data_IF_201372060628
#
_entry.id   IF_201372060628
#
_cell.length_a   1.000
_cell.length_b   1.000
_cell.length_c   1.000
_cell.angle_alpha   90.00
_cell.angle_beta   90.00
_cell.angle_gamma   90.00
#
_symmetry.space_group_name_H-M   'P 1'
#
loop_
_entity.id
_entity.type
_entity.pdbx_description
1 polymer ?
#
# COMPACT_ATOMS: atom_id res chain seq x y z
N UNK A 1 -15.14 -15.70 -14.47
CA UNK A 1 -14.31 -15.05 -13.36
C UNK A 1 -13.86 -15.64 -12.56
N UNK A 2 -12.34 -15.68 -12.17
CA UNK A 2 -11.85 -16.38 -11.30
C UNK A 2 -11.07 -15.44 -10.20
N UNK A 3 -11.05 -15.94 -9.20
CA UNK A 3 -10.63 -15.46 -7.57
C UNK A 3 -9.44 -16.43 -6.95
N UNK A 4 -8.46 -15.69 -6.51
CA UNK A 4 -7.50 -16.00 -6.77
C UNK A 4 -6.55 -15.34 -5.22
N UNK A 5 -6.59 -16.00 -3.76
CA UNK A 5 -6.00 -15.50 -2.49
C UNK A 5 -4.31 -15.58 -2.81
N UNK A 6 -4.02 -14.07 -2.61
CA UNK A 6 -2.43 -13.65 -2.35
C UNK A 6 -2.25 -12.78 -1.68
N UNK A 7 -1.36 -12.96 -1.18
CA UNK A 7 -0.21 -12.37 0.18
C UNK A 7 0.00 -11.44 -0.23
N UNK A 8 -0.16 -9.87 0.48
CA UNK A 8 0.58 -8.82 0.44
C UNK A 8 2.19 -8.91 0.79
N UNK A 9 2.32 -7.93 0.73
CA UNK A 9 3.98 -7.22 1.29
C UNK A 9 3.50 -6.98 2.62
N UNK A 10 5.26 -7.65 3.47
CA UNK A 10 5.29 -6.54 4.51
C UNK A 10 6.18 -5.67 4.59
N UNK A 11 6.08 -4.73 5.08
CA UNK A 11 4.57 -4.36 5.98
C UNK A 11 3.47 -4.10 5.17
N UNK A 12 2.15 -4.43 5.13
CA UNK A 12 1.43 -4.41 4.20
C UNK A 12 0.64 -3.03 4.49
N UNK A 13 1.23 -2.22 3.63
CA UNK A 13 0.89 -1.03 3.03
C UNK A 13 0.38 -0.29 1.75
N UNK A 14 -0.05 0.69 1.40
CA UNK A 14 -0.69 0.72 0.00
C UNK A 14 0.84 1.42 -0.78
N UNK A 15 1.50 1.67 -0.24
CA UNK A 15 3.00 2.24 -0.84
C UNK A 15 3.75 1.45 -1.24
N UNK A 16 3.87 0.29 -0.12
CA UNK A 16 5.00 -1.09 0.17
C UNK A 16 4.29 -1.66 -1.20
N UNK A 17 3.15 -1.72 -1.11
CA UNK A 17 2.58 -3.08 -2.29
C UNK A 17 2.34 -2.27 -3.41
N UNK A 18 2.40 -1.10 -3.64
CA UNK A 18 1.90 -0.51 -5.02
C UNK A 18 3.29 -0.46 -6.03
N UNK A 19 4.66 0.23 -4.96
CA UNK A 19 5.51 0.07 -5.18
C UNK A 19 6.46 -1.23 -5.56
N UNK A 20 6.11 -2.39 -4.70
CA UNK A 20 6.81 -3.71 -5.36
C UNK A 20 6.32 -4.21 -6.47
N UNK A 21 4.67 -3.61 -6.75
CA UNK A 21 4.38 -4.38 -7.77
C UNK A 21 4.44 -3.05 -9.20
N UNK A 22 4.71 -2.41 -8.84
CA UNK A 22 5.58 -1.04 -9.79
C UNK A 22 6.91 -1.15 -10.58
N UNK A 23 7.64 -1.62 -9.41
CA UNK A 23 9.22 -1.61 -9.66
C UNK A 23 9.29 -3.27 -9.95
N UNK A 24 9.08 -4.40 -9.43
CA UNK A 24 9.32 -5.40 -9.76
C UNK A 24 10.11 -5.95 -8.91
N UNK A 25 10.34 -5.41 -7.61
CA UNK A 25 11.10 -5.40 -6.13
C UNK A 25 10.01 -5.63 -5.09
N UNK A 26 11.10 -6.27 -3.88
CA UNK A 26 10.97 -6.82 -2.68
C UNK A 26 10.87 -5.50 -2.02
N UNK A 27 10.05 -5.13 -1.00
CA UNK A 27 10.44 -4.05 0.03
C UNK A 27 11.63 -3.60 0.44
N UNK A 28 12.55 -4.71 0.90
CA UNK A 28 13.70 -4.80 0.95
C UNK A 28 14.59 -4.16 -0.08
N UNK A 29 14.17 -4.60 -1.15
CA UNK A 29 15.07 -3.99 -2.10
C UNK A 29 15.04 -2.65 -2.93
N UNK A 30 13.87 -2.14 -2.85
CA UNK A 30 13.00 -0.60 -3.03
C UNK A 30 13.38 0.43 -1.97
N UNK A 31 13.20 0.17 -0.94
CA UNK A 31 13.32 0.45 0.59
C UNK A 31 12.09 1.36 1.19
N UNK A 32 10.72 1.32 -0.28
CA UNK A 32 9.72 1.92 0.69
C UNK A 32 8.77 1.03 1.69
N UNK A 33 8.59 1.45 2.84
CA UNK A 33 7.90 0.80 3.96
C UNK A 33 6.88 1.23 4.20
N UNK A 34 6.84 2.85 3.93
CA UNK A 34 5.55 3.26 4.56
C UNK A 34 5.53 4.74 3.59
N UNK A 35 4.37 5.88 3.14
CA UNK A 35 4.97 7.36 3.14
C UNK A 35 5.41 8.10 4.34
N UNK A 36 5.59 7.45 4.97
CA UNK A 36 6.57 8.34 6.49
C UNK A 36 7.86 7.95 6.72
N UNK A 37 8.46 7.11 6.08
CA UNK A 37 9.60 6.81 6.43
C UNK A 37 10.45 6.08 5.59
N UNK A 38 11.25 7.21 5.38
CA UNK A 38 12.33 7.67 4.16
C UNK A 38 13.85 6.38 4.83
N UNK A 39 13.94 5.51 4.12
CA UNK A 39 15.07 4.87 4.18
C UNK A 39 15.98 4.60 3.04
N UNK A 40 17.00 5.85 3.44
CA UNK A 40 18.50 6.61 2.24
C UNK A 40 18.04 7.13 1.07
N UNK A 41 16.76 6.90 0.91
CA UNK A 41 16.80 7.97 -0.89
C UNK A 41 16.26 9.31 -0.80
N UNK A 42 16.19 9.73 0.27
CA UNK A 42 15.42 11.04 0.38
C UNK A 42 16.10 12.48 1.13
N UNK A 43 17.25 12.58 0.84
CA UNK A 43 17.76 13.78 1.69
C UNK A 43 17.11 14.55 0.84
N UNK A 44 16.36 14.81 -0.53
CA UNK A 44 15.97 16.33 -0.85
C UNK A 44 14.20 16.80 -0.69
N UNK A 45 13.69 15.23 -0.78
CA UNK A 45 12.32 15.58 -0.91
C UNK A 45 11.19 15.36 0.73
N UNK A 46 11.54 14.76 1.46
CA UNK A 46 10.99 14.51 2.57
C UNK A 46 10.46 15.93 3.13
N UNK A 47 10.46 17.10 3.12
CA UNK A 47 10.03 18.07 3.31
C UNK A 47 8.34 18.61 2.71
N UNK A 48 8.09 17.49 2.08
CA UNK A 48 6.31 17.94 1.66
C UNK A 48 5.83 17.03 1.92
N UNK A 49 5.49 17.46 3.13
CA UNK A 49 4.29 16.90 3.93
C UNK A 49 2.80 15.65 3.09
N UNK A 50 3.12 14.65 2.54
CA UNK A 50 2.04 14.53 1.80
C UNK A 50 3.00 12.88 1.41
N UNK A 51 1.87 12.16 0.65
CA UNK A 51 1.66 10.98 0.20
C UNK A 51 2.48 11.28 -0.90
N UNK A 52 3.74 9.90 -0.86
CA UNK A 52 5.13 10.07 -2.02
C UNK A 52 4.34 9.64 -2.85
N UNK A 53 4.84 9.91 -4.03
CA UNK A 53 3.97 9.63 -5.18
C UNK A 53 4.67 8.42 -5.72
N UNK A 54 3.74 7.40 -6.53
CA UNK A 54 5.07 6.34 -6.84
C UNK A 54 6.04 7.01 -7.71
N UNK A 55 5.98 7.10 -9.08
CA UNK A 55 6.44 8.24 -10.14
C UNK A 55 7.16 8.98 -9.82
N UNK A 56 7.77 9.74 -8.32
CA UNK A 56 8.73 10.32 -8.23
C UNK A 56 10.35 9.32 -7.64
N UNK A 57 10.14 7.87 -7.63
CA UNK A 57 10.99 7.14 -7.14
C UNK A 57 12.10 7.35 -8.32
N UNK A 58 13.38 7.00 -7.83
CA UNK A 58 14.52 6.50 -8.37
C UNK A 58 14.61 5.37 -9.03
N UNK A 59 13.57 4.50 -9.80
CA UNK A 59 13.85 3.11 -9.90
C UNK A 59 13.05 3.25 -10.90
N UNK A 60 13.65 1.71 -12.33
CA UNK A 60 12.47 1.65 -13.19
C UNK A 60 11.27 0.82 -13.12
N UNK A 61 10.82 1.27 -13.19
CA UNK A 61 8.87 1.10 -13.39
C UNK A 61 8.56 0.23 -14.46
N UNK A 62 7.92 -0.69 -14.37
CA UNK A 62 7.16 -1.84 -15.67
C UNK A 62 6.71 -0.65 -16.26
N UNK A 63 6.16 0.16 -16.26
CA UNK A 63 5.68 1.46 -17.21
C UNK A 63 6.99 1.61 -18.11
N UNK A 64 8.45 1.74 -17.52
CA UNK A 64 9.31 2.80 -18.12
C UNK A 64 9.83 1.48 -19.24
N UNK A 65 9.64 0.25 -18.11
CA UNK A 65 10.48 -1.22 -18.96
C UNK A 65 9.28 -1.43 -20.44
N UNK A 66 8.08 -1.79 -20.40
CA UNK A 66 7.26 -1.47 -21.36
C UNK A 66 7.77 -0.76 -22.50
N UNK A 67 7.51 1.05 -22.25
CA UNK A 67 7.43 1.97 -22.87
C UNK A 67 8.80 2.21 -23.68
N UNK A 68 10.05 1.38 -23.14
CA UNK A 68 11.47 1.14 -23.41
C UNK A 68 11.58 0.36 -25.18
N UNK A 69 10.60 -0.69 -24.13
CA UNK A 69 10.66 -2.06 -24.95
C UNK A 69 10.60 -2.01 -26.50
N UNK A 70 9.70 -1.22 -27.03
CA UNK A 70 8.93 -0.60 -28.37
C UNK A 70 7.92 -1.91 -28.80
N UNK A 71 7.93 -2.96 -27.94
CA UNK A 71 6.57 -3.76 -28.07
C UNK A 71 5.59 -3.56 -27.53
N UNK A 72 5.17 -2.64 -27.14
CA UNK A 72 4.02 -1.86 -26.17
C UNK A 72 3.85 -0.82 -25.91
N UNK A 73 3.17 -0.03 -25.22
CA UNK A 73 2.81 0.60 -24.44
C UNK A 73 2.08 0.99 -22.85
N UNK A 74 2.28 1.54 -21.95
CA UNK A 74 1.94 1.31 -20.79
C UNK A 74 1.69 2.76 -20.47
N UNK A 75 0.38 2.27 -19.47
CA UNK A 75 -0.38 3.71 -19.32
C UNK A 75 -0.59 3.69 -17.43
N UNK A 76 -0.51 4.44 -16.92
CA UNK A 76 -1.11 4.84 -15.27
C UNK A 76 -1.99 5.67 -15.40
N UNK A 77 -3.21 5.50 -14.43
CA UNK A 77 -3.92 6.45 -13.97
C UNK A 77 -4.33 6.25 -12.98
N UNK A 78 -3.97 7.31 -11.71
CA UNK A 78 -4.11 7.85 -10.64
C UNK A 78 -5.35 8.81 -10.14
N UNK A 79 -6.07 8.87 -9.21
CA UNK A 79 -6.60 10.01 -8.70
C UNK A 79 -5.54 11.48 -8.22
N UNK A 80 -4.36 11.03 -8.51
CA UNK A 80 -3.17 12.42 -8.28
C UNK A 80 -2.42 12.12 -9.40
N UNK A 81 -1.24 13.65 -9.42
CA UNK A 81 -0.04 13.71 -10.24
C UNK A 81 -0.70 14.10 -11.64
N UNK A 82 0.36 13.45 -12.63
CA UNK A 82 0.14 13.64 -14.01
C UNK A 82 -0.35 12.53 -14.51
N UNK A 83 -1.70 13.11 -15.67
CA UNK A 83 -2.50 12.30 -16.13
C UNK A 83 -3.66 11.32 -14.75
N UNK A 84 -3.82 12.40 -13.58
CA UNK A 84 -5.08 12.43 -12.96
C UNK A 84 -6.20 12.39 -13.63
N UNK A 85 -7.25 10.94 -12.91
CA UNK A 85 -8.45 11.73 -12.99
C UNK A 85 -9.23 12.20 -12.36
N UNK A 86 -10.65 12.39 -11.97
CA UNK A 86 -11.15 13.05 -11.22
C UNK A 86 -12.38 12.22 -10.39
N UNK A 87 -12.13 11.63 -11.18
CA UNK A 87 -13.65 10.50 -10.37
C UNK A 87 -13.04 9.25 -11.56
N UNK A 88 -14.26 8.06 -10.84
CA UNK A 88 -14.28 7.00 -11.43
C UNK A 88 -14.91 7.01 -12.65
N UNK A 89 -15.69 7.64 -12.90
CA UNK A 89 -16.68 7.43 -14.56
C UNK A 89 -15.56 8.20 -15.49
N UNK A 90 -14.38 9.36 -15.16
CA UNK A 90 -13.22 9.57 -16.35
C UNK A 90 -12.40 8.41 -16.09
N UNK A 91 -11.98 7.91 -15.03
CA UNK A 91 -11.24 6.54 -15.47
C UNK A 91 -11.33 5.60 -16.38
N UNK A 92 -12.38 5.02 -16.08
CA UNK A 92 -12.78 3.93 -17.07
C UNK A 92 -13.18 4.82 -18.42
N UNK A 93 -13.90 5.73 -18.55
CA UNK A 93 -13.81 6.81 -20.39
C UNK A 93 -12.18 6.50 -20.19
N UNK A 94 -11.35 6.28 -19.88
CA UNK A 94 -10.48 6.63 -20.07
C UNK A 94 -9.20 5.21 -20.64
N UNK A 95 -9.79 4.72 -19.40
CA UNK A 95 -9.65 2.70 -19.77
C UNK A 95 -9.92 2.50 -20.88
N UNK A 96 -11.34 2.66 -21.70
CA UNK A 96 -11.91 1.85 -22.98
C UNK A 96 -11.43 3.24 -23.90
N UNK A 97 -11.15 5.05 -24.32
CA UNK A 97 -10.33 5.39 -25.25
C UNK A 97 -8.70 4.35 -25.49
N UNK A 98 -8.38 4.03 -24.53
CA UNK A 98 -7.17 3.61 -24.28
C UNK A 98 -6.80 2.59 -25.01
N UNK A 99 -7.87 1.74 -24.31
CA UNK A 99 -7.90 -0.20 -25.21
C UNK A 99 -8.43 0.08 -26.71
N UNK A 100 -9.32 1.08 -27.29
CA UNK A 100 -9.79 1.02 -28.62
C UNK A 100 -7.83 1.66 -29.31
N UNK A 101 -6.75 1.87 -28.87
CA UNK A 101 -5.61 2.05 -29.91
C UNK A 101 -5.30 0.83 -29.90
N UNK A 102 -4.67 0.79 -31.21
CA UNK A 102 -3.86 -0.32 -31.86
C UNK A 102 -2.50 -0.87 -30.96
N UNK A 103 -2.52 -1.89 -31.21
CA UNK A 103 -1.03 -2.71 -30.06
C UNK A 103 -1.48 -3.34 -28.73
N UNK A 104 -0.46 -3.67 -28.26
CA UNK A 104 -0.73 -4.05 -26.82
C UNK A 104 0.03 -3.35 -25.92
N UNK A 105 -0.88 -3.50 -24.76
CA UNK A 105 -0.56 -2.37 -23.75
C UNK A 105 -0.76 -2.73 -22.51
N UNK A 106 -0.60 -2.41 -21.37
CA UNK A 106 -1.05 -2.43 -19.54
C UNK A 106 -1.63 -1.10 -19.37
N UNK A 107 -2.73 -1.25 -19.10
CA UNK A 107 -3.43 -0.11 -18.70
C UNK A 107 -3.71 -0.32 -17.26
N UNK A 108 -2.82 0.23 -16.06
CA UNK A 108 -2.94 0.39 -14.48
C UNK A 108 -3.89 1.43 -14.27
N UNK A 109 -4.77 1.48 -13.71
CA UNK A 109 -5.15 1.86 -12.33
C UNK A 109 -5.58 1.52 -11.13
N UNK A 110 -5.52 3.22 -10.27
CA UNK A 110 -5.47 2.56 -9.08
C UNK A 110 -6.70 3.65 -8.34
N UNK A 111 -7.31 2.65 -7.45
CA UNK A 111 -8.82 3.34 -7.00
C UNK A 111 -8.22 3.64 -5.30
N UNK A 112 -8.95 4.84 -4.74
CA UNK A 112 -8.81 4.96 -3.08
C UNK A 112 -10.07 4.84 -2.90
N UNK A 113 -11.06 4.96 -3.20
CA UNK A 113 -12.54 5.35 -2.95
C UNK A 113 -12.62 4.46 -1.94
N UNK A 114 -12.35 3.30 -1.81
CA UNK A 114 -13.12 2.31 -1.07
C UNK A 114 -12.17 2.47 0.42
N UNK A 115 -11.14 2.29 0.05
CA UNK A 115 -10.38 2.64 1.69
C UNK A 115 -11.04 3.97 2.38
N UNK A 116 -10.91 4.73 1.73
CA UNK A 116 -11.73 6.12 2.36
C UNK A 116 -13.03 5.41 2.88
N UNK A 117 -13.72 4.84 2.44
CA UNK A 117 -15.07 4.37 2.76
C UNK A 117 -14.91 3.42 4.07
N UNK A 118 -14.33 2.44 3.54
CA UNK A 118 -13.74 1.78 5.13
C UNK A 118 -13.45 2.20 6.07
N UNK A 119 -12.33 2.82 6.33
CA UNK A 119 -11.74 4.13 6.81
C UNK A 119 -12.37 4.63 8.16
N UNK A 120 -13.80 4.95 7.12
CA UNK A 120 -14.81 6.06 8.21
C UNK A 120 -15.67 5.47 8.83
N UNK A 121 -16.10 3.95 8.35
CA UNK A 121 -17.80 3.75 8.51
C UNK A 121 -17.26 2.51 8.82
N UNK A 122 -16.25 1.09 9.02
CA UNK A 122 -15.52 0.42 9.15
C UNK A 122 -15.61 -0.32 7.95
N UNK A 123 -15.17 -1.69 8.09
CA UNK A 123 -15.13 -2.82 6.79
C UNK A 123 -16.23 -3.46 6.53
N UNK A 124 -17.65 -3.74 7.70
CA UNK A 124 -18.32 -4.58 7.30
C UNK A 124 -20.16 -3.72 7.64
N UNK A 125 -19.73 -2.16 7.25
CA UNK A 125 -20.55 -1.00 7.45
C UNK A 125 -21.39 -1.05 6.26
N UNK A 126 -22.44 -1.10 6.18
CA UNK A 126 -23.78 -0.79 5.11
C UNK A 126 -23.20 -0.11 3.75
N UNK A 127 -22.52 1.06 4.06
CA UNK A 127 -21.63 1.70 2.92
C UNK A 127 -20.69 0.84 2.51
N UNK A 128 -19.91 0.69 3.43
CA UNK A 128 -19.01 -0.53 2.23
C UNK A 128 -18.96 -0.99 1.81
N UNK A 129 -20.11 -2.18 1.97
CA UNK A 129 -21.05 -3.25 1.11
C UNK A 129 -21.56 -2.22 0.08
N UNK A 130 -22.01 -1.05 0.20
CA UNK A 130 -22.60 -0.35 -0.91
C UNK A 130 -22.09 0.03 -1.73
N UNK A 131 -20.82 0.74 -1.39
CA UNK A 131 -19.63 0.67 -2.31
C UNK A 131 -19.13 -0.38 -2.78
N UNK A 132 -18.35 -1.70 -2.07
CA UNK A 132 -18.16 -2.76 -3.28
C UNK A 132 -19.38 -3.18 -4.14
N UNK A 133 -20.30 -3.14 -4.14
CA UNK A 133 -21.38 -3.34 -4.67
C UNK A 133 -21.57 -2.08 -5.74
N UNK A 134 -21.29 -1.14 -5.96
CA UNK A 134 -21.42 -0.34 -6.91
C UNK A 134 -19.96 -0.69 -7.85
N UNK A 135 -19.01 -0.17 -7.55
CA UNK A 135 -18.07 -0.99 -7.66
C UNK A 135 -17.94 -2.27 -8.39
N UNK A 136 -18.49 -3.40 -7.90
CA UNK A 136 -18.94 -4.40 -9.09
C UNK A 136 -19.62 -4.12 -10.39
N UNK A 137 -20.62 -3.52 -10.30
CA UNK A 137 -21.55 -3.07 -11.33
C UNK A 137 -20.64 -2.18 -12.33
N UNK A 138 -20.01 -1.20 -11.81
CA UNK A 138 -19.03 -0.43 -12.66
C UNK A 138 -18.38 -1.44 -13.54
N UNK A 139 -17.43 -1.99 -13.03
CA UNK A 139 -16.42 -3.00 -13.30
C UNK A 139 -17.18 -3.92 -14.15
N UNK A 140 -17.96 -4.60 -14.02
CA UNK A 140 -19.16 -5.10 -15.07
C UNK A 140 -19.39 -4.19 -16.29
N UNK A 141 -19.81 -3.44 -16.14
CA UNK A 141 -19.98 -2.78 -17.32
C UNK A 141 -18.83 -2.20 -18.21
N UNK A 142 -17.92 -1.83 -17.25
CA UNK A 142 -16.62 -1.77 -18.34
C UNK A 142 -16.18 -2.97 -18.71
N UNK A 143 -16.00 -3.78 -18.21
CA UNK A 143 -15.72 -5.26 -18.61
C UNK A 143 -16.50 -5.46 -20.20
N UNK A 144 -18.23 -5.20 -19.97
CA UNK A 144 -18.67 -5.22 -21.59
C UNK A 144 -17.83 -4.53 -22.43
N UNK A 145 -17.50 -3.52 -22.48
CA UNK A 145 -16.82 -2.40 -23.57
C UNK A 145 -15.71 -2.73 -23.83
N UNK A 146 -15.04 -3.63 -22.55
CA UNK A 146 -13.18 -3.96 -23.48
C UNK A 146 -13.02 -5.74 -24.32
N UNK A 147 -12.88 -4.83 -25.49
CA UNK A 147 -12.52 -5.83 -26.19
C UNK A 147 -11.14 -6.43 -26.54
N UNK A 148 -10.78 -7.93 -26.27
CA UNK A 148 -9.49 -8.57 -26.63
C UNK A 148 -8.91 -8.05 -25.09
N UNK A 149 -9.23 -7.55 -24.19
CA UNK A 149 -8.19 -7.05 -22.82
C UNK A 149 -8.52 -8.42 -22.06
N UNK A 150 -7.45 -8.78 -20.93
CA UNK A 150 -7.86 -9.40 -19.68
C UNK A 150 -7.89 -8.20 -18.26
N UNK A 151 -8.29 -8.55 -17.29
CA UNK A 151 -8.82 -7.69 -16.72
C UNK A 151 -8.54 -8.22 -15.12
N UNK A 152 -7.55 -7.58 -14.69
CA UNK A 152 -7.15 -8.13 -13.30
C UNK A 152 -7.66 -6.92 -11.90
N UNK A 153 -8.65 -7.17 -11.21
CA UNK A 153 -8.80 -6.76 -10.01
C UNK A 153 -7.87 -6.83 -8.68
N UNK A 154 -6.86 -6.66 -7.94
CA UNK A 154 -5.97 -6.87 -7.23
C UNK A 154 -6.08 -5.35 -5.80
N UNK A 155 -6.99 -6.07 -4.60
CA UNK A 155 -6.07 -5.54 -3.81
C UNK A 155 -5.00 -5.63 -3.33
N UNK A 156 -4.32 -4.39 -2.54
CA UNK A 156 -2.89 -3.99 -2.38
C UNK A 156 -2.97 -5.04 -1.44
N UNK A 157 -3.68 -5.31 0.14
CA UNK A 157 -3.99 -5.65 1.29
C UNK A 157 -5.50 -5.88 2.05
N UNK A 158 -5.99 -6.36 3.13
CA UNK A 158 -6.83 -6.78 3.73
C UNK A 158 -6.78 -5.09 4.54
N UNK A 159 -8.19 -4.93 4.70
CA UNK A 159 -8.34 -4.32 5.65
C UNK A 159 -9.60 -5.28 6.96
N UNK A 160 -9.38 -4.76 8.50
CA UNK A 160 -10.03 -5.35 9.49
C UNK A 160 -10.23 -4.12 10.31
N UNK A 161 -11.42 -3.75 10.83
CA UNK A 161 -11.67 -3.42 12.16
C UNK A 161 -11.08 -3.42 13.55
N UNK A 162 -10.15 -2.36 13.76
CA UNK A 162 -9.38 -2.49 15.08
C UNK A 162 -9.47 -0.98 16.06
N UNK A 163 -9.52 -1.90 17.26
CA UNK A 163 -8.99 -0.51 18.18
C UNK A 163 -7.72 0.12 17.90
N UNK A 164 -7.41 1.52 18.40
CA UNK A 164 -6.27 2.17 18.50
C UNK A 164 -5.61 1.67 20.29
N UNK A 165 -4.56 1.88 19.75
CA UNK A 165 -3.35 1.52 21.41
C UNK A 165 -2.58 2.92 20.97
N UNK A 166 -2.34 3.51 22.00
CA UNK A 166 -0.80 4.42 21.87
C UNK A 166 -0.21 4.05 23.01
N UNK A 167 0.97 3.46 22.65
CA UNK A 167 1.82 3.01 23.09
C UNK A 167 3.01 4.04 23.95
N UNK A 168 2.50 5.52 23.53
CA UNK A 168 3.06 6.90 24.45
C UNK A 168 2.56 6.91 25.73
N UNK A 169 2.02 6.21 26.21
CA UNK A 169 0.67 6.87 27.51
C UNK A 169 1.04 5.49 28.22
N UNK A 170 1.98 4.32 27.77
CA UNK A 170 2.39 3.33 28.54
C UNK A 170 3.61 3.37 28.95
N UNK A 171 3.40 4.37 30.07
CA UNK A 171 4.72 4.67 30.83
C UNK A 171 5.72 3.72 31.02
N UNK A 172 5.36 2.34 31.42
CA UNK A 172 6.13 1.12 31.92
C UNK A 172 7.07 0.50 30.87
N UNK A 173 6.73 1.14 29.51
CA UNK A 173 7.28 0.60 28.21
C UNK A 173 8.32 1.81 27.56
N UNK A 174 7.80 2.66 27.41
CA UNK A 174 8.31 4.18 26.87
C UNK A 174 9.52 4.59 27.87
N UNK A 175 9.32 4.01 29.08
CA UNK A 175 10.72 4.47 30.40
C UNK A 175 11.81 3.99 29.73
N UNK A 176 12.05 2.62 29.02
CA UNK A 176 12.77 1.62 28.41
C UNK A 176 13.50 1.72 26.91
N UNK A 177 12.96 2.54 26.45
CA UNK A 177 12.84 2.87 25.14
C UNK A 177 13.45 3.95 24.66
N UNK A 178 14.44 3.87 23.52
CA UNK A 178 15.91 5.19 23.66
C UNK A 178 14.70 6.27 22.42
N UNK A 179 14.36 5.16 21.32
CA UNK A 179 13.50 5.52 20.34
C UNK A 179 12.54 5.06 19.75
N UNK A 180 11.57 5.31 19.40
CA UNK A 180 9.99 5.23 18.37
C UNK A 180 10.11 5.38 17.55
N UNK A 181 9.77 4.70 16.80
CA UNK A 181 9.61 5.18 15.20
C UNK A 181 8.38 4.54 14.24
N UNK A 182 7.85 5.28 13.89
CA UNK A 182 6.72 4.60 13.13
C UNK A 182 6.85 4.01 11.77
N UNK A 183 6.41 2.63 11.24
CA UNK A 183 7.32 2.24 10.35
C UNK A 183 5.72 2.27 9.72
N UNK A 184 4.80 1.79 10.17
CA UNK A 184 3.43 2.17 9.40
C UNK A 184 2.42 2.01 11.21
N UNK A 185 1.08 2.43 10.42
CA UNK A 185 0.24 2.50 11.50
C UNK A 185 0.44 0.87 13.00
N UNK A 186 0.03 -0.21 12.51
CA UNK A 186 0.71 -1.68 12.37
C UNK A 186 1.60 -2.16 12.99
N UNK A 187 3.53 -1.71 12.70
CA UNK A 187 4.29 -1.46 12.69
C UNK A 187 5.05 -0.71 13.20
N UNK A 188 5.49 -0.95 14.56
CA UNK A 188 6.17 -0.07 15.44
C UNK A 188 7.73 -0.42 15.43
N UNK A 189 8.49 0.36 15.19
CA UNK A 189 9.92 -0.13 15.66
C UNK A 189 10.62 1.13 16.53
N UNK A 190 11.03 0.21 17.72
CA UNK A 190 11.61 0.83 19.23
C UNK A 190 12.68 0.11 19.22
N UNK A 191 13.91 1.22 19.93
CA UNK A 191 15.19 0.85 19.90
C UNK A 191 15.23 1.16 21.34
N UNK A 192 15.67 -0.09 22.00
CA UNK A 192 15.43 -0.29 23.75
C UNK A 192 16.79 0.28 24.09
N UNK A 193 16.68 0.82 25.13
CA UNK A 193 17.83 1.18 25.88
C UNK A 193 18.85 -0.01 26.70
N UNK A 194 19.82 0.37 26.18
CA UNK A 194 21.14 -0.81 26.51
C UNK A 194 20.57 -1.47 27.73
N UNK A 195 20.80 -2.78 27.85
CA UNK A 195 20.63 -3.90 29.00
C UNK A 195 19.33 -3.67 29.63
N UNK A 196 18.55 -3.02 28.79
CA UNK A 196 16.20 -3.02 29.20
C UNK A 196 16.10 -4.37 28.36
N UNK A 197 16.73 -5.10 27.57
CA UNK A 197 15.88 -6.01 26.59
C UNK A 197 14.62 -6.64 26.88
N UNK A 198 15.32 -7.37 28.46
CA UNK A 198 14.54 -8.68 28.86
C UNK A 198 13.42 -7.42 29.79
N UNK A 199 13.63 -7.13 30.38
CA UNK A 199 12.82 -5.81 31.04
C UNK A 199 11.38 -5.52 29.84
N UNK A 200 11.56 -4.80 29.12
CA UNK A 200 10.99 -4.78 27.99
C UNK A 200 10.27 -5.65 27.33
N UNK A 201 10.70 -6.40 27.16
CA UNK A 201 10.27 -8.19 26.91
C UNK A 201 9.00 -8.45 27.60
N UNK A 202 9.47 -8.69 29.24
CA UNK A 202 8.93 -9.02 30.31
C UNK A 202 7.49 -7.79 30.06
N UNK A 203 7.82 -6.67 30.22
CA UNK A 203 6.64 -5.57 30.50
C UNK A 203 5.54 -5.93 29.09
N UNK A 204 6.35 -5.86 28.00
CA UNK A 204 5.41 -6.58 26.60
C UNK A 204 4.49 -7.10 26.62
N UNK A 205 4.97 -8.42 27.00
CA UNK A 205 4.41 -9.61 26.91
C UNK A 205 3.08 -9.60 27.99
N UNK A 206 3.32 -9.16 29.29
CA UNK A 206 2.54 -8.97 30.09
C UNK A 206 0.79 -8.17 29.27
N UNK A 207 1.72 -7.39 29.06
CA UNK A 207 0.10 -6.27 28.60
C UNK A 207 -0.40 -5.99 27.06
N UNK A 208 0.68 -6.92 26.14
CA UNK A 208 0.45 -6.97 24.58
C UNK A 208 0.37 -8.23 24.27
N UNK A 209 0.89 -9.73 24.50
CA UNK A 209 1.13 -10.85 24.00
C UNK A 209 -0.26 -10.87 22.91
N UNK A 210 -1.50 -10.44 23.89
CA UNK A 210 -2.44 -11.16 23.02
C UNK A 210 -3.11 -10.46 21.83
N UNK A 211 -2.54 -9.56 21.59
CA UNK A 211 -3.02 -8.45 20.50
C UNK A 211 -1.73 -8.12 19.35
N UNK A 212 -0.38 -7.92 19.78
CA UNK A 212 0.92 -7.57 19.25
C UNK A 212 1.87 -8.77 19.28
N UNK A 213 2.82 -8.72 18.15
CA UNK A 213 3.86 -10.16 18.20
C UNK A 213 4.47 -8.79 17.97
N UNK A 214 5.89 -9.23 19.26
CA UNK A 214 6.79 -8.58 19.14
C UNK A 214 8.23 -9.49 18.44
N UNK A 215 8.97 -8.63 17.80
CA UNK A 215 9.88 -9.66 16.55
C UNK A 215 11.20 -8.63 16.69
N UNK A 216 12.08 -9.34 17.29
CA UNK A 216 13.36 -8.88 17.23
C UNK A 216 13.90 -8.97 15.81
N UNK A 217 14.78 -8.11 16.03
CA UNK A 217 15.93 -7.27 14.57
C UNK A 217 16.11 -8.00 13.78
N UNK A 218 17.00 -9.41 14.53
CA UNK A 218 17.54 -10.77 13.92
C UNK A 218 16.09 -11.76 13.43
N UNK A 219 15.16 -11.57 13.72
CA UNK A 219 14.34 -12.06 13.44
C UNK A 219 13.36 -11.65 12.03
N UNK A 220 13.91 -10.38 11.83
CA UNK A 220 13.23 -9.75 10.84
C UNK A 220 14.23 -10.11 9.73
N UNK A 221 15.17 -10.26 10.21
CA UNK A 221 16.28 -10.46 8.97
C UNK A 221 16.42 -11.66 8.49
N UNK A 222 16.11 -12.41 9.28
CA UNK A 222 15.94 -13.93 9.24
C UNK A 222 15.04 -14.59 8.12
N UNK A 223 13.83 -13.39 7.72
CA UNK A 223 12.78 -14.07 6.72
C UNK A 223 12.67 -13.71 5.37
#
# INVERSE_FOLDING_TARGET
>A
NKAFNIISTFPASDITSTVSFLSEKTPYEHGFIDSKVDFNCIEEKANMGGFMMPFDMKYESIFDKINNSCNGKAYALFPFGKGKYKNREEAYKTIINLSNNSGKKLIYAYFDNLDKVMMKNGVDSSETIEEVLNIEKELSSLCEKLTDAIVFVISGYGNIDCSKISLDKEKSLVCLVNEMFEIEPRCLGVKILEGKQDEFRNVFNEKFSDKFLLISYDEVMSR
#
